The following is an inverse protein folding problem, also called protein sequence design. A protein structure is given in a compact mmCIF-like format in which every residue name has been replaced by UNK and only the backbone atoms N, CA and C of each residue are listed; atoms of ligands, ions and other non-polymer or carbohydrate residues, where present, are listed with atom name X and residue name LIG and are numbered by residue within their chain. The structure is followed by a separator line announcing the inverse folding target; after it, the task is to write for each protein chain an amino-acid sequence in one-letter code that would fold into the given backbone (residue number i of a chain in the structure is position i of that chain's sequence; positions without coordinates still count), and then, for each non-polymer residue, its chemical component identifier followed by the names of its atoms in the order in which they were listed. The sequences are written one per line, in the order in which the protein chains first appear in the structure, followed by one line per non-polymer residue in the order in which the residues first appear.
data_IF_091294532347
#
_entry.id   IF_091294532347
#
_cell.length_a   1.000
_cell.length_b   1.000
_cell.length_c   1.000
_cell.angle_alpha   90.00
_cell.angle_beta   90.00
_cell.angle_gamma   90.00
#
_symmetry.space_group_name_H-M   'P 1'
#
loop_
_entity.id
_entity.type
_entity.pdbx_description
1 polymer ?
#
# COMPACT_ATOMS: atom_id res chain seq x y z
N UNK A 1 15.16 19.31 -15.17
CA UNK A 1 16.00 20.47 -16.38
C UNK A 1 17.38 19.24 -16.35
N UNK A 2 17.20 18.60 -17.69
CA UNK A 2 18.64 17.97 -17.74
C UNK A 2 18.83 18.61 -19.19
N UNK A 3 20.05 19.12 -19.11
CA UNK A 3 20.41 19.79 -20.69
C UNK A 3 21.25 18.43 -21.27
N UNK A 4 20.48 18.10 -22.39
CA UNK A 4 21.19 17.12 -23.83
C UNK A 4 22.00 18.26 -24.20
N UNK A 5 22.92 18.73 -24.20
CA UNK A 5 23.85 19.56 -25.25
C UNK A 5 25.06 18.25 -25.37
N UNK A 6 24.64 18.96 -26.90
CA UNK A 6 25.88 18.51 -28.01
C UNK A 6 26.82 16.89 -28.46
N UNK A 7 26.16 15.99 -28.83
CA UNK A 7 26.91 15.19 -30.00
C UNK A 7 26.22 15.14 -30.72
N UNK A 8 26.07 15.69 -31.90
CA UNK A 8 25.54 15.39 -32.84
C UNK A 8 26.20 16.49 -33.97
N UNK A 9 27.28 16.20 -34.52
CA UNK A 9 28.00 17.21 -35.83
C UNK A 9 27.06 16.85 -36.62
N UNK A 10 26.20 17.40 -37.12
CA UNK A 10 25.42 17.50 -38.26
C UNK A 10 26.52 18.51 -39.46
N UNK A 11 27.70 17.83 -40.17
CA UNK A 11 27.88 18.17 -41.25
C UNK A 11 26.75 18.49 -41.86
N UNK A 12 26.04 19.71 -42.53
CA UNK A 12 25.45 20.14 -43.39
C UNK A 12 25.74 19.68 -44.72
N UNK A 13 25.39 19.22 -46.20
CA UNK A 13 25.39 18.57 -47.24
C UNK A 13 23.57 18.75 -47.80
N UNK A 14 23.62 19.69 -49.08
CA UNK A 14 22.04 19.43 -49.31
C UNK A 14 21.57 18.46 -50.33
N UNK A 15 20.62 17.71 -50.17
CA UNK A 15 19.55 17.17 -50.55
C UNK A 15 19.59 15.59 -50.43
N UNK A 16 18.55 14.82 -50.99
CA UNK A 16 18.65 13.22 -50.50
C UNK A 16 17.55 13.19 -49.32
N UNK A 17 16.66 12.72 -49.30
CA UNK A 17 15.75 11.43 -48.67
C UNK A 17 16.81 10.49 -47.90
N UNK A 18 16.10 9.96 -47.08
CA UNK A 18 16.05 8.64 -46.14
C UNK A 18 17.19 8.81 -44.91
N UNK A 19 16.01 9.01 -43.53
CA UNK A 19 17.24 9.32 -42.88
C UNK A 19 17.95 7.63 -42.61
N UNK A 20 18.59 7.79 -42.70
CA UNK A 20 19.64 6.59 -42.17
C UNK A 20 20.21 7.18 -40.44
N UNK A 21 18.90 6.54 -39.82
CA UNK A 21 19.36 6.06 -38.55
C UNK A 21 20.79 5.28 -38.53
N UNK A 22 22.05 5.85 -38.42
CA UNK A 22 23.27 5.01 -38.25
C UNK A 22 22.89 4.00 -36.95
N UNK A 23 23.29 2.63 -37.66
CA UNK A 23 23.61 1.32 -36.66
C UNK A 23 24.16 1.57 -35.31
N UNK A 24 24.90 2.41 -35.41
CA UNK A 24 25.40 2.68 -33.93
C UNK A 24 24.43 3.22 -32.99
N UNK A 25 23.36 3.97 -33.31
CA UNK A 25 22.23 4.77 -32.81
C UNK A 25 21.62 3.79 -32.21
N UNK A 26 20.83 2.71 -33.14
CA UNK A 26 20.28 1.72 -32.93
C UNK A 26 20.80 0.49 -32.19
N UNK A 27 22.31 0.23 -32.17
CA UNK A 27 22.36 -0.70 -30.59
C UNK A 27 22.69 0.25 -29.39
N UNK A 28 22.84 1.28 -29.44
CA UNK A 28 22.62 2.38 -28.06
C UNK A 28 21.59 2.29 -27.74
N UNK A 29 20.51 2.07 -28.32
CA UNK A 29 18.73 2.23 -27.92
C UNK A 29 18.76 0.87 -27.16
N UNK A 30 19.04 -0.01 -27.98
CA UNK A 30 18.66 -1.16 -27.67
C UNK A 30 19.48 -1.82 -26.12
N UNK A 31 20.81 -1.47 -25.95
CA UNK A 31 21.24 -1.10 -24.67
C UNK A 31 20.91 -0.63 -23.75
N UNK A 32 20.45 0.07 -23.52
CA UNK A 32 19.13 1.51 -23.16
C UNK A 32 18.05 0.72 -22.62
N UNK A 33 17.28 -0.23 -23.68
CA UNK A 33 16.10 -0.75 -22.72
C UNK A 33 16.43 -2.19 -21.95
N UNK A 34 17.61 -2.55 -22.76
CA UNK A 34 18.62 -4.20 -21.86
C UNK A 34 18.57 -3.40 -20.23
N UNK A 35 19.16 -2.38 -20.39
CA UNK A 35 20.13 -1.97 -18.95
C UNK A 35 18.51 -1.86 -18.26
N UNK A 36 17.51 -0.92 -19.04
CA UNK A 36 15.99 -0.69 -18.10
C UNK A 36 15.60 -1.99 -17.53
N UNK A 37 15.47 -3.08 -18.62
CA UNK A 37 14.60 -4.57 -18.35
C UNK A 37 15.72 -5.09 -17.13
N UNK A 38 16.52 -4.90 -17.14
CA UNK A 38 17.58 -5.51 -15.88
C UNK A 38 17.47 -4.73 -14.72
N UNK A 39 17.33 -3.15 -14.49
CA UNK A 39 17.04 -2.64 -13.62
C UNK A 39 15.69 -2.67 -12.72
N UNK A 40 14.65 -2.56 -13.43
CA UNK A 40 13.07 -3.32 -13.34
C UNK A 40 12.82 -4.41 -12.83
N UNK A 41 13.53 -5.69 -13.08
CA UNK A 41 13.71 -6.96 -12.74
C UNK A 41 14.50 -7.05 -11.03
N UNK A 42 15.24 -6.25 -10.43
CA UNK A 42 15.90 -6.46 -9.39
C UNK A 42 15.20 -5.70 -8.00
N UNK A 43 13.71 -5.27 -8.46
CA UNK A 43 13.13 -4.76 -7.22
C UNK A 43 12.74 -6.28 -6.60
N UNK A 44 12.83 -6.86 -5.23
CA UNK A 44 12.29 -7.70 -4.48
C UNK A 44 10.96 -7.45 -4.08
N UNK A 45 10.38 -8.14 -4.20
CA UNK A 45 8.42 -7.70 -4.13
C UNK A 45 8.46 -8.33 -2.74
N UNK A 46 8.64 -7.80 -1.80
CA UNK A 46 8.44 -7.36 -0.47
C UNK A 46 6.99 -7.65 -0.53
N UNK A 47 6.56 -8.97 -0.49
CA UNK A 47 5.05 -9.36 -0.84
C UNK A 47 4.82 -9.15 0.95
N UNK A 48 5.08 -8.21 1.58
CA UNK A 48 4.63 -7.89 2.78
C UNK A 48 2.97 -7.93 2.89
N UNK A 49 2.26 -9.52 3.27
CA UNK A 49 0.91 -9.05 2.99
C UNK A 49 0.43 -8.33 3.92
N UNK A 50 -0.47 -7.32 2.98
CA UNK A 50 -1.17 -6.08 3.84
C UNK A 50 -2.18 -6.50 4.66
N UNK A 51 -1.13 -5.93 6.32
CA UNK A 51 -2.05 -6.28 7.61
C UNK A 51 -2.79 -5.09 7.57
N UNK A 52 -4.46 -4.96 6.68
CA UNK A 52 -4.95 -4.18 7.16
C UNK A 52 -6.00 -4.01 8.37
N UNK A 53 -5.91 -3.21 9.24
CA UNK A 53 -6.70 -3.27 10.53
C UNK A 53 -8.13 -2.65 9.91
N UNK A 54 -9.49 -3.23 10.53
CA UNK A 54 -10.76 -2.75 10.65
C UNK A 54 -10.95 -1.55 11.39
N UNK A 55 -11.15 -0.56 10.93
CA UNK A 55 -12.22 0.71 11.47
C UNK A 55 -13.36 1.25 11.45
N UNK A 56 -14.23 1.38 12.45
CA UNK A 56 -15.40 1.87 12.34
C UNK A 56 -15.10 3.56 12.40
N UNK A 57 -16.02 4.58 11.74
CA UNK A 57 -15.74 6.02 11.98
C UNK A 57 -16.92 5.93 13.11
N UNK A 58 -16.42 7.27 13.78
CA UNK A 58 -17.36 7.61 15.16
C UNK A 58 -17.24 9.41 14.90
N UNK A 59 -18.10 9.70 15.84
CA UNK A 59 -18.18 11.80 15.24
C UNK A 59 -16.28 12.05 15.65
N UNK A 60 -15.64 11.76 16.18
CA UNK A 60 -14.47 12.08 16.16
C UNK A 60 -13.29 11.83 15.99
N UNK A 61 -12.98 10.40 15.34
CA UNK A 61 -12.37 9.46 15.10
C UNK A 61 -12.23 8.26 14.11
N UNK A 62 -11.92 7.72 13.46
CA UNK A 62 -12.01 6.45 13.39
C UNK A 62 -11.23 5.45 14.63
N UNK A 63 -11.96 4.75 14.92
CA UNK A 63 -11.48 3.59 15.82
C UNK A 63 -11.49 2.09 15.63
N UNK A 64 -10.30 1.82 15.68
CA UNK A 64 -9.96 0.04 15.60
C UNK A 64 -10.81 -0.51 16.13
N UNK A 65 -11.56 -1.68 14.98
CA UNK A 65 -11.71 -2.88 15.92
C UNK A 65 -11.07 -4.20 16.61
N UNK A 66 -10.98 -4.27 17.77
CA UNK A 66 -10.01 -5.25 18.47
C UNK A 66 -8.62 -5.29 18.79
N UNK A 67 -7.68 -5.90 18.83
CA UNK A 67 -6.91 -5.52 19.14
C UNK A 67 -5.46 -6.31 18.12
N UNK A 68 -6.22 -7.05 17.17
CA UNK A 68 -5.49 -8.31 16.40
C UNK A 68 -5.52 -7.71 15.14
N UNK A 69 -4.39 -7.64 14.34
CA UNK A 69 -4.69 -7.85 12.61
C UNK A 69 -4.20 -9.41 12.11
N UNK A 70 -4.86 -9.78 10.99
CA UNK A 70 -4.29 -10.96 10.87
C UNK A 70 -4.14 -10.69 9.34
N UNK A 71 -2.80 -11.39 8.94
CA UNK A 71 -2.05 -11.04 7.67
C UNK A 71 -1.82 -11.87 7.02
N UNK A 72 -1.62 -11.83 5.73
CA UNK A 72 -1.24 -13.14 4.89
C UNK A 72 0.06 -13.04 4.55
N UNK A 73 1.02 -13.41 5.64
CA UNK A 73 2.29 -13.39 5.44
C UNK A 73 2.69 -14.89 4.60
N UNK A 74 3.75 -14.53 3.40
CA UNK A 74 3.44 -15.54 1.84
C UNK A 74 2.65 -16.65 1.64
N UNK A 75 2.64 -17.58 1.25
CA UNK A 75 1.76 -18.50 0.59
C UNK A 75 1.05 -19.20 1.81
N UNK A 76 1.62 -19.45 3.38
CA UNK A 76 0.79 -20.16 4.07
C UNK A 76 1.20 -20.10 5.38
N UNK A 77 1.16 -18.98 6.04
CA UNK A 77 1.22 -17.99 7.40
C UNK A 77 0.89 -17.00 7.79
N UNK A 78 -0.24 -17.12 8.46
CA UNK A 78 -0.49 -16.20 9.35
C UNK A 78 -0.16 -15.72 10.43
N UNK A 79 0.00 -14.12 10.16
CA UNK A 79 0.68 -13.34 11.14
C UNK A 79 0.46 -12.88 12.08
N UNK A 80 0.03 -12.54 12.79
CA UNK A 80 -0.95 -11.70 13.84
C UNK A 80 0.03 -10.71 14.75
N UNK A 81 -0.48 -9.30 14.51
CA UNK A 81 0.33 -8.09 15.28
C UNK A 81 -1.01 -7.87 16.23
N UNK A 82 -0.12 -8.00 17.57
CA UNK A 82 -0.89 -7.71 18.02
C UNK A 82 -0.86 -6.13 18.69
N UNK A 83 -1.75 -5.04 18.73
CA UNK A 83 -1.39 -3.75 19.63
C UNK A 83 -1.54 -3.24 20.99
N UNK A 84 -1.01 -2.55 21.77
CA UNK A 84 -0.53 -2.58 23.24
C UNK A 84 -1.14 -1.33 23.58
N UNK A 85 -1.93 -0.86 24.53
CA UNK A 85 -2.31 0.58 25.03
C UNK A 85 -2.67 1.20 24.37
N UNK A 86 -3.68 0.73 22.93
CA UNK A 86 -4.10 1.71 22.34
C UNK A 86 -5.61 1.58 22.12
N UNK A 87 -6.72 2.89 21.89
CA UNK A 87 -7.88 2.69 22.47
C UNK A 87 -8.63 1.95 20.48
N UNK A 88 -9.53 0.74 21.42
CA UNK A 88 -10.48 -0.08 20.50
C UNK A 88 -11.82 -0.26 20.65
N UNK A 89 -12.70 -0.70 19.52
CA UNK A 89 -13.61 -1.42 19.63
C UNK A 89 -13.85 -2.93 20.08
N UNK A 90 -14.95 -3.03 21.21
CA UNK A 90 -14.83 -4.25 21.39
C UNK A 90 -15.53 -4.85 20.98
N UNK A 91 -16.13 -4.97 19.59
CA UNK A 91 -16.41 -6.52 19.37
C UNK A 91 -15.77 -7.10 17.87
N UNK A 92 -16.09 -8.48 17.94
CA UNK A 92 -15.55 -8.98 16.33
C UNK A 92 -14.96 -8.49 15.30
N UNK A 93 -14.19 -8.70 14.46
CA UNK A 93 -13.96 -7.99 13.23
C UNK A 93 -15.46 -8.61 12.30
N UNK A 94 -15.14 -9.81 12.57
CA UNK A 94 -16.44 -10.58 11.70
C UNK A 94 -17.65 -9.66 11.35
N UNK A 95 -17.67 -9.53 12.87
CA UNK A 95 -19.70 -9.37 13.42
C UNK A 95 -19.44 -7.32 12.89
N UNK A 96 -18.28 -6.43 13.08
CA UNK A 96 -18.36 -5.18 12.45
C UNK A 96 -18.10 -5.11 11.05
N UNK A 97 -17.77 -5.97 10.18
CA UNK A 97 -17.66 -6.57 8.65
C UNK A 97 -19.22 -6.78 8.30
N UNK A 98 -20.04 -7.34 8.80
CA UNK A 98 -21.66 -7.58 8.89
C UNK A 98 -22.38 -6.01 9.13
N UNK A 99 -22.27 -4.56 9.89
CA UNK A 99 -22.50 -3.80 9.94
C UNK A 99 -23.51 -3.31 9.04
N UNK A 100 -24.74 -2.79 8.74
CA UNK A 100 -24.99 -2.12 7.90
C UNK A 100 -24.21 -0.53 7.57
N UNK A 101 -23.95 -0.30 6.57
CA UNK A 101 -22.85 0.74 5.78
C UNK A 101 -23.83 2.06 6.35
N UNK A 102 -23.21 2.77 7.08
CA UNK A 102 -23.80 4.11 7.78
C UNK A 102 -24.82 3.95 8.55
N UNK A 103 -25.20 3.25 9.18
CA UNK A 103 -26.40 3.08 10.22
C UNK A 103 -25.66 3.18 11.23
N UNK A 104 -25.69 3.82 12.73
CA UNK A 104 -25.29 4.37 13.71
C UNK A 104 -25.28 3.26 14.33
N UNK A 105 -24.35 2.77 15.29
CA UNK A 105 -24.56 1.82 16.56
C UNK A 105 -24.12 2.41 17.56
N UNK A 106 -24.26 1.58 18.73
CA UNK A 106 -23.39 1.84 20.04
C UNK A 106 -22.55 0.91 20.02
N UNK A 107 -21.16 1.21 19.95
CA UNK A 107 -20.01 0.31 19.83
C UNK A 107 -19.25 0.50 21.16
N UNK A 108 -19.37 -0.67 21.87
CA UNK A 108 -18.33 -0.59 22.94
C UNK A 108 -16.91 -0.44 23.24
N UNK A 109 -16.39 0.29 23.81
CA UNK A 109 -14.87 1.13 23.11
C UNK A 109 -14.12 0.12 24.78
N UNK A 110 -12.72 0.42 24.64
CA UNK A 110 -11.97 -0.18 25.62
C UNK A 110 -10.13 0.05 25.21
N UNK A 111 -9.47 -0.95 25.76
CA UNK A 111 -8.15 -0.79 25.58
C UNK A 111 -7.57 -1.88 25.43
N UNK A 112 -6.63 -2.27 23.92
CA UNK A 112 -5.83 -3.15 24.16
C UNK A 112 -4.64 -3.69 25.48
N UNK A 113 -4.90 -4.75 25.41
CA UNK A 113 -3.78 -5.21 26.41
C UNK A 113 -2.75 -6.41 25.31
N UNK A 114 -1.52 -6.43 26.41
CA UNK A 114 -0.55 -7.06 25.44
C UNK A 114 -1.02 -8.75 24.81
N UNK A 115 -1.94 -9.31 25.31
CA UNK A 115 -2.32 -10.39 25.11
C UNK A 115 -3.47 -10.51 23.56
N UNK A 116 -3.49 -9.12 23.10
CA UNK A 116 -4.51 -9.01 21.85
C UNK A 116 -5.65 -8.90 22.13
N UNK A 117 -6.15 -8.68 23.66
CA UNK A 117 -7.97 -8.55 24.16
C UNK A 117 -8.47 -7.12 23.89
N UNK A 118 -9.15 -6.65 23.37
CA UNK A 118 -9.81 -5.26 24.00
C UNK A 118 -10.52 -5.30 25.20
N UNK A 119 -9.79 -4.75 26.16
CA UNK A 119 -10.65 -4.93 27.73
C UNK A 119 -11.75 -3.36 27.66
N UNK A 120 -12.87 -3.70 27.49
CA UNK A 120 -14.24 -2.96 27.72
C UNK A 120 -13.26 -2.12 29.22
N UNK A 121 -13.83 -0.52 29.10
CA UNK A 121 -13.73 0.78 29.91
C UNK A 121 -15.14 0.72 30.81
N UNK A 122 -16.46 0.50 30.52
CA UNK A 122 -17.62 0.61 30.68
C UNK A 122 -18.05 1.37 29.68
N UNK A 123 -17.47 2.49 28.84
CA UNK A 123 -18.09 3.64 27.96
C UNK A 123 -18.67 2.72 26.58
N UNK A 124 -19.42 3.79 25.52
CA UNK A 124 -20.11 3.11 24.27
C UNK A 124 -20.03 4.41 23.41
N UNK A 125 -19.55 4.41 22.33
CA UNK A 125 -19.42 5.36 21.43
C UNK A 125 -20.47 5.02 20.39
N UNK A 126 -20.91 6.21 19.62
CA UNK A 126 -21.90 6.16 18.49
C UNK A 126 -20.67 5.38 17.13
N UNK A 127 -20.94 4.61 16.58
CA UNK A 127 -19.76 4.29 15.21
C UNK A 127 -20.99 4.06 14.44
N UNK A 128 -20.11 3.75 12.82
CA UNK A 128 -20.62 2.80 11.66
C UNK A 128 -19.46 2.61 10.79
N UNK A 129 -20.25 1.78 9.88
CA UNK A 129 -19.32 1.55 9.07
C UNK A 129 -19.66 2.37 7.70
N UNK A 130 -18.38 2.53 7.32
CA UNK A 130 -18.66 3.80 6.17
C UNK A 130 -18.70 2.93 4.54
#
# INVERSE_FOLDING_TARGET
MIQVSEYCGTKRLPGHSETMISLTCYKLIVLLIALQMTLLRGQPRNSGGSCEPMFLYTHRSPIRVGCSSHCAGGTTQTVSVKQTNVECIAIDVEDAQKMQPFLGYGCPVGRCRGDGTCKRNGLTVECWKP
#
